data_IF_457995220385
#
_entry.id   IF_457995220385
#
_cell.length_a   1.000
_cell.length_b   1.000
_cell.length_c   1.000
_cell.angle_alpha   90.00
_cell.angle_beta   90.00
_cell.angle_gamma   90.00
#
_symmetry.space_group_name_H-M   'P 1'
#
loop_
_entity.id
_entity.type
_entity.pdbx_description
1 polymer ?
#
# COMPACT_ATOMS: atom_id res chain seq x y z
N UNK A 1 7.70 -30.34 1.98
CA UNK A 1 6.75 -30.14 1.27
C UNK A 1 5.87 -28.38 1.26
N UNK A 2 6.95 -27.62 0.30
CA UNK A 2 6.67 -26.17 0.34
C UNK A 2 4.88 -26.13 -0.49
N UNK A 3 3.94 -25.47 0.47
CA UNK A 3 2.67 -25.22 0.38
C UNK A 3 2.95 -24.12 -0.54
N UNK A 4 2.49 -23.73 -1.56
CA UNK A 4 2.33 -22.43 -2.38
C UNK A 4 1.41 -21.36 -1.56
N UNK A 5 2.27 -20.30 -1.68
CA UNK A 5 1.28 -19.00 -1.09
C UNK A 5 -0.37 -19.01 -1.52
N UNK A 6 -1.09 -19.02 -0.42
CA UNK A 6 -2.42 -19.10 -0.41
C UNK A 6 -2.83 -17.30 -0.75
N UNK A 7 -2.72 -16.99 -1.75
CA UNK A 7 -3.11 -15.41 -2.19
C UNK A 7 -4.58 -15.29 -2.39
N UNK A 8 -5.63 -14.68 -1.73
CA UNK A 8 -6.75 -14.69 -2.50
C UNK A 8 -7.27 -13.23 -2.52
N UNK A 9 -7.67 -12.61 -3.84
CA UNK A 9 -7.98 -11.56 -4.36
C UNK A 9 -9.45 -12.04 -4.41
N UNK A 10 -10.02 -10.58 -3.71
CA UNK A 10 -11.74 -10.06 -3.25
C UNK A 10 -11.84 -8.80 -3.42
N UNK A 11 -13.01 -8.89 -4.97
CA UNK A 11 -13.11 -7.39 -5.34
C UNK A 11 -14.52 -7.10 -5.25
N UNK A 12 -14.92 -6.40 -4.10
CA UNK A 12 -16.15 -5.86 -3.92
C UNK A 12 -16.58 -5.27 -4.50
N UNK A 13 -18.00 -5.07 -5.10
CA UNK A 13 -18.85 -4.18 -6.12
C UNK A 13 -18.38 -2.83 -5.99
N UNK A 14 -18.85 -2.47 -4.57
CA UNK A 14 -17.91 -1.08 -4.09
C UNK A 14 -16.43 -0.33 -4.84
N UNK A 15 -16.18 -1.46 -5.31
CA UNK A 15 -14.61 -1.16 -5.30
C UNK A 15 -14.55 -0.51 -6.81
N UNK A 16 -15.88 -0.15 -7.37
CA UNK A 16 -15.95 0.12 -8.61
C UNK A 16 -16.93 1.86 -8.26
N UNK A 17 -16.92 1.94 -6.80
CA UNK A 17 -17.43 3.51 -6.48
C UNK A 17 -16.51 4.53 -6.52
N UNK A 18 -15.19 4.37 -5.98
CA UNK A 18 -14.03 5.46 -5.90
C UNK A 18 -13.96 5.66 -7.83
N UNK A 19 -12.98 4.86 -8.42
CA UNK A 19 -12.57 4.95 -9.65
C UNK A 19 -14.61 5.97 -10.43
N UNK A 20 -15.43 5.65 -10.58
CA UNK A 20 -16.45 6.24 -10.53
C UNK A 20 -16.88 7.57 -10.61
N UNK A 21 -16.80 7.89 -9.18
CA UNK A 21 -16.72 8.92 -8.42
C UNK A 21 -15.54 10.27 -8.85
N UNK A 22 -14.18 9.58 -9.11
CA UNK A 22 -13.37 10.44 -9.22
C UNK A 22 -13.68 10.48 -11.02
N UNK A 23 -13.86 9.95 -12.09
CA UNK A 23 -14.68 9.86 -13.01
C UNK A 23 -15.56 11.09 -12.91
N UNK A 24 -16.23 11.46 -12.11
CA UNK A 24 -17.39 12.39 -12.51
C UNK A 24 -17.05 13.09 -12.14
N UNK A 25 -15.88 13.23 -11.05
CA UNK A 25 -15.63 14.86 -10.33
C UNK A 25 -14.47 15.62 -11.57
N UNK A 26 -13.66 14.94 -12.09
CA UNK A 26 -12.62 15.24 -13.06
C UNK A 26 -12.79 14.99 -14.08
N UNK A 27 -13.17 14.35 -15.07
CA UNK A 27 -13.00 13.95 -16.01
C UNK A 27 -11.87 14.03 -17.13
N UNK A 28 -10.91 13.49 -16.01
CA UNK A 28 -9.78 12.88 -16.16
C UNK A 28 -9.35 11.71 -16.11
N UNK A 29 -9.76 10.82 -16.96
CA UNK A 29 -8.80 9.15 -17.05
C UNK A 29 -8.03 8.73 -16.80
N UNK A 30 -6.81 9.96 -17.25
CA UNK A 30 -5.59 9.89 -16.97
C UNK A 30 -4.56 9.74 -15.96
N UNK A 31 -5.53 10.31 -14.74
CA UNK A 31 -5.32 10.11 -13.68
C UNK A 31 -5.10 8.77 -12.96
N UNK A 32 -6.74 8.80 -13.18
CA UNK A 32 -6.96 7.24 -13.18
C UNK A 32 -6.33 5.51 -13.23
N UNK A 33 -5.27 5.97 -14.51
CA UNK A 33 -4.07 5.11 -15.34
C UNK A 33 -3.07 5.21 -14.31
N UNK A 34 -2.65 6.59 -13.80
CA UNK A 34 -1.78 6.51 -13.41
C UNK A 34 -1.89 6.39 -11.66
N UNK A 35 -3.09 6.65 -10.91
CA UNK A 35 -2.93 6.28 -9.42
C UNK A 35 -3.35 4.68 -9.70
N UNK A 36 -4.13 4.09 -10.42
CA UNK A 36 -4.36 2.80 -10.28
C UNK A 36 -3.00 1.77 -10.21
N UNK A 37 -2.26 2.45 -10.99
CA UNK A 37 -1.01 0.86 -10.88
C UNK A 37 0.31 1.41 -9.57
N UNK A 38 -0.12 2.76 -9.02
CA UNK A 38 0.99 3.29 -8.27
C UNK A 38 0.32 2.51 -7.22
N UNK A 39 -1.15 2.57 -6.49
CA UNK A 39 -1.97 1.66 -5.65
C UNK A 39 -1.86 0.22 -5.66
N UNK A 40 -1.56 -0.05 -6.57
CA UNK A 40 -0.95 -1.65 -6.99
C UNK A 40 0.46 -1.91 -6.25
N UNK A 41 1.55 -0.91 -6.69
CA UNK A 41 2.39 -1.31 -6.62
C UNK A 41 2.75 -1.34 -4.75
N UNK A 42 2.19 -0.10 -4.42
CA UNK A 42 2.24 0.00 -2.95
C UNK A 42 2.11 -1.08 -1.99
N UNK A 43 0.59 -1.77 -2.65
CA UNK A 43 0.12 -3.15 -1.89
C UNK A 43 1.06 -4.19 -1.66
N UNK A 44 1.36 -4.46 -3.58
CA UNK A 44 2.83 -5.25 -3.68
C UNK A 44 3.84 -5.11 -3.30
N UNK A 45 4.21 -3.97 -2.41
CA UNK A 45 5.18 -3.73 -1.62
C UNK A 45 5.03 -4.40 0.20
N UNK A 46 4.10 -4.13 0.37
CA UNK A 46 3.66 -4.61 1.80
C UNK A 46 3.43 -5.90 1.26
N UNK A 47 3.09 -6.25 0.61
CA UNK A 47 2.66 -8.21 0.40
C UNK A 47 4.28 -8.30 0.50
N UNK A 48 5.51 -8.20 -0.38
CA UNK A 48 6.19 -8.81 -0.75
C UNK A 48 7.37 -8.72 0.63
N UNK A 49 7.59 -7.41 1.53
CA UNK A 49 8.16 -7.90 3.03
C UNK A 49 7.18 -8.79 3.32
N UNK A 50 5.88 -8.88 3.96
CA UNK A 50 5.44 -9.76 4.70
C UNK A 50 5.74 -11.24 3.84
N UNK A 51 5.57 -11.32 3.11
CA UNK A 51 5.89 -12.67 2.12
C UNK A 51 7.60 -13.26 2.86
N UNK A 52 8.50 -12.28 2.49
CA UNK A 52 9.96 -12.46 3.29
C UNK A 52 9.90 -12.49 4.88
N UNK A 53 8.90 -12.22 5.15
CA UNK A 53 8.89 -12.18 6.92
C UNK A 53 7.99 -13.73 7.04
N UNK A 54 7.78 -14.73 6.36
CA UNK A 54 6.93 -15.84 5.87
C UNK A 54 5.92 -16.32 6.19
N UNK A 55 5.00 -15.33 5.83
CA UNK A 55 3.86 -15.02 5.87
C UNK A 55 3.15 -15.53 4.34
N UNK A 56 2.23 -16.63 4.36
CA UNK A 56 1.89 -17.30 3.56
C UNK A 56 0.44 -17.26 2.65
N UNK A 57 -0.49 -16.56 3.83
CA UNK A 57 -1.88 -16.07 3.30
C UNK A 57 -1.68 -15.01 3.54
N UNK A 58 -2.61 -14.54 2.31
CA UNK A 58 -3.20 -12.69 2.70
C UNK A 58 -4.07 -12.68 1.45
N UNK A 59 -5.10 -12.00 1.82
CA UNK A 59 -6.37 -11.36 1.20
C UNK A 59 -6.42 -10.14 1.36
N UNK A 60 -6.08 -9.67 -0.41
CA UNK A 60 -6.28 -8.70 -1.16
C UNK A 60 -7.79 -8.40 -1.48
N UNK A 61 -8.31 -7.64 -0.50
CA UNK A 61 -9.71 -7.20 -1.01
C UNK A 61 -9.47 -5.34 -1.34
N UNK A 62 -10.58 -5.64 -2.86
CA UNK A 62 -10.84 -4.15 -3.50
C UNK A 62 -11.89 -3.66 -2.75
N UNK A 63 -11.98 -2.66 -2.43
CA UNK A 63 -13.13 -1.87 -1.59
C UNK A 63 -13.45 -0.32 -2.13
N UNK A 64 -14.37 0.40 -2.09
CA UNK A 64 -15.12 1.50 -2.73
C UNK A 64 -13.85 2.30 -1.89
N UNK A 65 -13.26 2.24 -0.72
CA UNK A 65 -12.39 3.24 -0.34
C UNK A 65 -10.78 2.85 -0.62
N UNK A 66 -10.28 2.11 -1.44
CA UNK A 66 -8.64 1.97 -1.74
C UNK A 66 -9.03 0.22 -1.91
N UNK A 67 -7.91 -0.36 -1.99
CA UNK A 67 -7.15 -1.82 -1.40
C UNK A 67 -6.95 -2.12 0.03
N UNK A 68 -7.09 -3.06 0.46
CA UNK A 68 -6.58 -3.56 2.20
C UNK A 68 -6.29 -5.02 1.92
N UNK A 69 -5.16 -5.06 2.68
CA UNK A 69 -4.39 -6.68 2.72
C UNK A 69 -4.53 -6.80 3.92
N UNK A 70 -5.25 -7.89 4.00
CA UNK A 70 -5.63 -8.56 5.42
C UNK A 70 -4.44 -10.08 5.76
N UNK A 71 -3.98 -9.97 6.57
CA UNK A 71 -2.72 -11.17 6.84
C UNK A 71 -3.50 -11.70 8.05
N UNK A 72 -4.16 -12.96 8.03
CA UNK A 72 -4.42 -13.47 9.25
C UNK A 72 -3.63 -14.12 10.39
N UNK A 73 -2.08 -14.26 9.89
CA UNK A 73 -0.55 -14.47 10.96
C UNK A 73 -0.06 -12.93 10.77
N UNK A 74 -0.99 -12.48 11.28
CA UNK A 74 -0.04 -10.90 11.61
C UNK A 74 0.27 -10.91 12.96
N UNK A 75 -0.43 -11.75 13.67
CA UNK A 75 -0.22 -11.50 15.07
C UNK A 75 1.00 -12.24 15.74
N UNK A 76 1.69 -12.98 14.54
CA UNK A 76 2.67 -13.90 14.35
C UNK A 76 4.22 -13.18 14.36
N UNK A 77 3.74 -11.87 13.75
CA UNK A 77 5.10 -11.15 13.34
C UNK A 77 5.47 -10.44 14.38
N UNK A 78 6.94 -10.19 14.74
CA UNK A 78 7.83 -9.05 15.32
C UNK A 78 7.06 -7.99 15.04
N UNK A 79 7.28 -6.73 16.28
CA UNK A 79 7.15 -5.29 16.07
C UNK A 79 7.86 -5.10 14.77
N UNK A 80 9.15 -5.57 14.88
CA UNK A 80 10.04 -4.94 13.74
C UNK A 80 9.83 -5.23 12.37
N UNK A 81 9.20 -6.69 12.26
CA UNK A 81 8.79 -7.24 10.57
C UNK A 81 7.27 -6.37 10.42
N UNK A 82 6.37 -6.08 11.46
CA UNK A 82 5.13 -5.86 10.95
C UNK A 82 5.42 -3.88 10.88
N UNK A 83 6.16 -3.48 11.74
CA UNK A 83 6.57 -2.31 11.28
C UNK A 83 7.51 -1.93 9.73
N UNK A 84 8.23 -2.85 9.47
CA UNK A 84 8.99 -2.74 7.72
C UNK A 84 7.83 -3.06 7.08
N UNK A 85 6.97 -3.95 7.14
CA UNK A 85 5.78 -4.25 6.44
C UNK A 85 4.95 -2.81 6.08
N UNK A 86 4.60 -2.49 7.18
CA UNK A 86 3.81 -1.07 7.29
C UNK A 86 4.45 0.01 6.72
N UNK A 87 6.01 0.15 6.78
CA UNK A 87 6.36 1.64 5.47
C UNK A 87 7.11 0.87 4.48
N UNK A 88 6.53 -0.31 4.06
CA UNK A 88 7.13 -0.85 2.50
C UNK A 88 5.93 -0.22 1.47
N UNK A 89 4.88 -0.27 1.73
CA UNK A 89 4.02 0.44 0.72
C UNK A 89 4.59 2.00 0.54
N UNK A 90 4.63 3.20 1.42
CA UNK A 90 5.18 4.06 1.14
C UNK A 90 6.44 4.82 0.94
N UNK A 91 7.37 3.54 1.25
CA UNK A 91 8.53 3.87 0.70
C UNK A 91 8.60 3.47 -0.49
N UNK A 92 7.98 2.25 -1.27
CA UNK A 92 8.08 2.12 -2.58
C UNK A 92 7.72 2.67 -3.36
N UNK A 93 6.50 3.67 -3.06
CA UNK A 93 6.04 5.08 -3.74
C UNK A 93 6.85 5.71 -3.60
N UNK A 94 7.32 6.75 -2.37
CA UNK A 94 8.76 7.34 -2.50
C UNK A 94 9.93 7.00 -3.38
N UNK A 95 10.28 6.19 -3.35
CA UNK A 95 11.60 5.34 -4.79
C UNK A 95 10.93 5.64 -5.60
N UNK A 96 9.57 5.08 -6.11
CA UNK A 96 9.84 4.78 -7.32
C UNK A 96 9.32 6.64 -8.36
N UNK A 97 8.78 7.68 -6.72
CA UNK A 97 9.12 8.59 -7.34
C UNK A 97 10.38 9.50 -8.19
N UNK A 98 10.71 9.39 -6.55
CA UNK A 98 12.45 9.77 -7.01
C UNK A 98 12.95 9.25 -8.36
N UNK A 99 13.23 8.17 -7.99
CA UNK A 99 13.57 6.88 -9.47
C UNK A 99 13.41 7.37 -11.22
N UNK A 100 11.83 7.90 -11.20
CA UNK A 100 10.91 8.17 -12.00
C UNK A 100 11.26 9.76 -12.58
N UNK A 101 11.11 10.66 -11.33
CA UNK A 101 11.65 12.26 -11.80
C UNK A 101 12.75 12.13 -12.13
N UNK A 102 13.77 11.58 -11.91
CA UNK A 102 15.45 11.65 -12.10
C UNK A 102 15.22 10.95 -13.83
N UNK A 103 15.11 10.23 -14.31
CA UNK A 103 14.62 10.27 -15.47
C UNK A 103 14.50 11.22 -16.77
N UNK A 104 14.01 12.64 -16.17
CA UNK A 104 13.55 14.07 -16.59
C UNK A 104 12.50 13.48 -18.16
N UNK A 105 11.71 12.61 -18.05
CA UNK A 105 10.45 11.65 -19.29
C UNK A 105 9.37 12.45 -18.83
N UNK A 106 9.24 13.70 -19.61
CA UNK A 106 7.96 14.15 -19.34
C UNK A 106 6.90 13.27 -19.23
N UNK A 107 6.31 12.19 -19.71
CA UNK A 107 5.78 10.93 -19.95
C UNK A 107 5.69 10.29 -18.75
N UNK A 108 6.38 10.36 -17.69
CA UNK A 108 5.91 9.48 -16.33
C UNK A 108 6.22 10.70 -15.42
N UNK A 109 5.78 11.99 -15.85
CA UNK A 109 5.91 13.15 -14.91
C UNK A 109 4.31 12.66 -13.49
N UNK A 110 3.60 12.19 -14.99
CA UNK A 110 1.94 12.03 -13.62
C UNK A 110 2.28 10.95 -13.06
N UNK A 111 2.67 9.96 -13.26
CA UNK A 111 3.02 8.62 -13.06
C UNK A 111 3.63 8.95 -11.37
N UNK A 112 4.51 9.38 -11.71
CA UNK A 112 5.80 9.82 -10.93
C UNK A 112 5.15 10.70 -9.16
N UNK A 113 4.23 11.85 -10.12
CA UNK A 113 3.13 12.74 -8.60
C UNK A 113 1.94 11.71 -8.00
N UNK A 114 2.02 10.50 -9.18
CA UNK A 114 1.05 9.57 -8.36
C UNK A 114 1.23 9.01 -7.58
N UNK A 115 3.24 8.72 -7.29
CA UNK A 115 3.33 8.34 -6.38
C UNK A 115 3.75 8.65 -5.50
N UNK A 116 4.22 10.07 -5.70
CA UNK A 116 4.71 11.51 -4.28
C UNK A 116 3.42 11.17 -3.62
N UNK A 117 2.24 11.65 -4.35
CA UNK A 117 1.15 12.24 -3.33
C UNK A 117 0.83 10.53 -2.45
N UNK A 118 0.69 9.80 -3.44
CA UNK A 118 -0.05 8.33 -2.41
C UNK A 118 0.90 7.90 -1.30
N UNK A 119 2.38 7.84 -1.64
CA UNK A 119 3.79 7.78 -0.47
C UNK A 119 3.66 8.93 0.71
N UNK A 120 3.21 9.90 -0.19
CA UNK A 120 3.17 11.66 1.68
C UNK A 120 1.73 10.83 2.02
N UNK A 121 0.98 10.90 1.10
CA UNK A 121 -0.35 10.62 2.10
C UNK A 121 -0.43 9.53 2.87
N UNK A 122 -0.12 8.18 2.76
CA UNK A 122 -0.06 6.97 3.37
C UNK A 122 1.03 7.27 4.71
N UNK A 123 2.22 8.42 4.28
CA UNK A 123 2.62 8.30 5.97
C UNK A 123 2.35 9.33 6.64
N UNK A 124 0.88 9.89 6.40
CA UNK A 124 0.52 10.51 7.89
C UNK A 124 -0.04 9.84 8.72
N UNK A 125 -0.03 10.28 10.27
CA UNK A 125 0.01 9.49 11.02
C UNK A 125 -1.63 10.00 11.82
N UNK A 126 -2.54 9.07 10.63
CA UNK A 126 -3.58 8.79 10.93
C UNK A 126 -4.47 7.74 10.51
N UNK A 127 -5.23 7.19 11.25
CA UNK A 127 -5.96 5.72 10.73
C UNK A 127 -7.09 6.44 9.24
N UNK A 128 -7.01 5.38 8.53
CA UNK A 128 -6.56 4.09 8.23
C UNK A 128 -5.09 4.59 7.52
N UNK A 129 -3.98 5.10 7.81
CA UNK A 129 -3.47 4.89 6.53
C UNK A 129 -2.21 4.23 7.23
N UNK A 130 -1.05 4.15 6.74
CA UNK A 130 0.36 3.70 6.76
C UNK A 130 0.99 3.91 8.35
N UNK A 131 1.17 5.59 7.73
CA UNK A 131 1.71 5.95 9.06
C UNK A 131 1.18 6.29 10.16
N UNK A 132 -0.40 6.25 10.78
CA UNK A 132 -1.05 6.01 11.64
C UNK A 132 -0.58 4.62 12.49
N UNK A 133 -0.82 3.44 10.84
CA UNK A 133 -0.40 2.46 12.08
C UNK A 133 1.44 2.21 12.21
N UNK A 134 2.02 2.83 11.44
CA UNK A 134 3.60 3.27 11.72
C UNK A 134 3.92 3.75 13.37
N UNK A 135 2.97 5.05 13.03
CA UNK A 135 2.96 5.55 14.64
C UNK A 135 2.92 4.66 16.17
N UNK A 136 1.57 3.85 15.66
CA UNK A 136 0.96 3.01 16.89
C UNK A 136 1.99 1.94 17.43
N UNK A 137 2.66 1.12 15.88
CA UNK A 137 3.80 0.36 16.48
C UNK A 137 5.02 0.24 16.85
N UNK A 138 5.16 2.03 16.60
CA UNK A 138 6.48 2.02 17.43
C UNK A 138 6.61 2.92 18.79
N UNK A 139 4.79 3.47 19.28
CA UNK A 139 4.73 3.29 20.65
C UNK A 139 4.19 2.65 21.55
N UNK A 140 3.95 1.16 21.16
CA UNK A 140 3.58 0.00 21.57
C UNK A 140 5.06 -0.62 21.70
N UNK A 141 5.98 -0.48 20.75
CA UNK A 141 7.52 -0.87 21.11
C UNK A 141 7.99 -0.69 22.34
N UNK A 142 7.89 0.74 22.32
CA UNK A 142 8.40 1.75 23.14
C UNK A 142 7.80 2.03 24.87
N UNK A 143 6.84 1.14 24.94
CA UNK A 143 5.97 1.26 26.31
C UNK A 143 5.75 -0.21 26.87
N UNK A 144 5.58 -0.88 25.55
CA UNK A 144 5.57 -2.46 26.25
C UNK A 144 6.94 -3.46 26.95
N UNK A 145 7.48 -3.12 28.01
CA UNK A 145 8.48 -3.91 28.38
C UNK A 145 8.61 -5.58 27.93
N UNK A 146 9.42 -6.15 27.01
CA UNK A 146 9.51 -7.42 26.84
C UNK A 146 9.63 -8.62 27.95
#
# INVERSE_FOLDING_TARGET
MSRSPDVTVCVRPSALLTPALFLLLTDTPILLAALLPAALLHELAHYAVLHLCGVRTARFTLTGLGASLYVPELHRLSYGAELLSAAAGPLMNLLLWVLLSLTGREELTLFAGAQMVLGVLNLLPVRPMDGGRILWLATAYLTEPY
#
